data_IF_293985802303
#
_entry.id   IF_293985802303
#
_cell.length_a   1.000
_cell.length_b   1.000
_cell.length_c   1.000
_cell.angle_alpha   90.00
_cell.angle_beta   90.00
_cell.angle_gamma   90.00
#
_symmetry.space_group_name_H-M   'P 1'
#
loop_
_entity.id
_entity.type
_entity.pdbx_description
1 polymer ?
#
# COMPACT_ATOMS: atom_id res chain seq x y z
N UNK A 1 -22.72 -9.30 11.37
CA UNK A 1 -21.00 -9.00 12.42
C UNK A 1 -19.83 -9.95 11.63
N UNK A 2 -18.78 -8.87 11.19
CA UNK A 2 -17.59 -9.21 10.29
C UNK A 2 -17.22 -10.48 11.13
N UNK A 3 -16.22 -11.25 10.39
CA UNK A 3 -15.65 -11.67 10.82
C UNK A 3 -13.80 -10.99 11.47
N UNK A 4 -13.62 -9.97 10.53
CA UNK A 4 -12.44 -9.24 10.43
C UNK A 4 -12.86 -8.02 9.49
N UNK A 5 -12.24 -7.07 9.96
CA UNK A 5 -12.10 -5.77 9.67
C UNK A 5 -10.45 -5.01 9.38
N UNK A 6 -10.13 -5.25 7.95
CA UNK A 6 -8.42 -4.49 7.98
C UNK A 6 -8.58 -3.17 7.80
N UNK A 7 -7.40 -2.69 8.20
CA UNK A 7 -7.39 -1.39 8.30
C UNK A 7 -6.21 -0.92 7.34
N UNK A 8 -6.51 0.12 6.18
CA UNK A 8 -5.11 0.51 5.50
C UNK A 8 -4.64 -1.08 4.18
N UNK A 9 -4.81 -0.59 2.84
CA UNK A 9 -4.35 -1.56 1.87
C UNK A 9 -2.62 -1.15 1.60
N UNK A 10 -2.12 -1.34 2.66
CA UNK A 10 -0.71 -1.74 1.66
C UNK A 10 -0.34 -3.36 1.77
N UNK A 11 0.47 -3.57 0.63
CA UNK A 11 0.86 -4.72 0.39
C UNK A 11 0.78 -5.91 1.17
N UNK A 12 0.76 -5.77 2.02
CA UNK A 12 0.70 -6.93 3.38
C UNK A 12 -0.84 -7.39 3.25
N UNK A 13 -1.61 -6.16 3.62
CA UNK A 13 -3.18 -6.70 3.42
C UNK A 13 -3.97 -6.64 2.14
N UNK A 14 -3.03 -6.57 0.91
CA UNK A 14 -3.34 -6.46 -0.33
C UNK A 14 -3.10 -8.07 -0.69
N UNK A 15 -1.67 -8.81 -0.23
CA UNK A 15 -2.01 -10.17 0.19
C UNK A 15 -2.33 -11.22 0.78
N UNK A 16 -3.18 -10.85 2.02
CA UNK A 16 -4.26 -10.92 2.65
C UNK A 16 -5.46 -11.41 1.70
N UNK A 17 -5.73 -10.13 1.30
CA UNK A 17 -7.01 -10.12 0.45
C UNK A 17 -7.07 -10.99 -0.61
N UNK A 18 -5.80 -11.56 -1.61
CA UNK A 18 -5.44 -12.13 -2.50
C UNK A 18 -5.43 -13.31 -2.06
N UNK A 19 -5.01 -13.67 -1.22
CA UNK A 19 -4.92 -15.10 -0.39
C UNK A 19 -6.51 -15.35 0.11
N UNK A 20 -7.00 -14.90 0.23
CA UNK A 20 -8.63 -15.02 0.97
C UNK A 20 -9.09 -15.04 -0.36
N UNK A 21 -9.11 -15.02 -1.82
CA UNK A 21 -9.99 -14.51 -2.88
C UNK A 21 -10.98 -15.89 -3.25
N UNK A 22 -11.53 -15.91 -3.38
CA UNK A 22 -12.36 -16.86 -3.94
C UNK A 22 -11.93 -18.83 -2.97
N UNK A 23 -11.64 -18.31 -1.73
CA UNK A 23 -11.14 -19.91 -0.92
C UNK A 23 -11.72 -19.59 0.51
N UNK A 24 -12.94 -18.51 1.08
CA UNK A 24 -13.28 -18.24 1.91
C UNK A 24 -14.94 -18.69 2.23
N UNK A 25 -15.51 -18.38 3.06
CA UNK A 25 -17.24 -18.02 3.81
C UNK A 25 -16.63 -16.99 4.99
N UNK A 26 -15.27 -16.31 4.96
CA UNK A 26 -15.36 -15.20 5.76
C UNK A 26 -16.33 -13.80 5.56
N UNK A 27 -16.57 -13.47 6.01
CA UNK A 27 -16.85 -12.01 5.88
C UNK A 27 -15.85 -11.13 6.91
N UNK A 28 -15.97 -9.99 5.36
CA UNK A 28 -14.71 -9.05 5.94
C UNK A 28 -14.50 -8.08 5.13
N UNK A 29 -13.78 -7.01 5.58
CA UNK A 29 -13.99 -5.39 4.47
C UNK A 29 -12.36 -5.11 4.71
N UNK A 30 -11.95 -4.40 3.89
CA UNK A 30 -10.54 -3.77 3.74
C UNK A 30 -11.18 -2.57 3.87
N UNK A 31 -10.73 -1.70 4.57
CA UNK A 31 -10.85 -0.17 4.57
C UNK A 31 -9.30 0.33 4.05
N UNK A 32 -9.81 1.49 2.97
CA UNK A 32 -8.41 2.03 1.98
C UNK A 32 -8.92 3.61 2.43
N UNK A 33 -8.18 4.46 3.03
CA UNK A 33 -8.30 5.89 3.04
C UNK A 33 -8.13 6.73 1.36
N UNK A 34 -7.13 6.19 0.88
CA UNK A 34 -6.61 6.73 -0.30
C UNK A 34 -8.27 6.41 -1.53
N UNK A 35 -8.30 7.31 -2.22
CA UNK A 35 -9.06 6.28 -3.59
C UNK A 35 -8.71 5.00 -4.59
N UNK A 36 -7.50 4.76 -4.74
CA UNK A 36 -7.52 3.83 -5.45
C UNK A 36 -5.76 3.04 -4.08
N UNK A 37 -5.51 1.70 -4.86
CA UNK A 37 -4.12 1.31 -4.36
C UNK A 37 -2.94 1.87 -4.90
N UNK A 38 -2.24 2.50 -3.82
CA UNK A 38 -1.25 3.25 -4.19
C UNK A 38 -0.03 3.26 -3.18
N UNK A 39 1.05 2.12 -4.05
CA UNK A 39 2.16 2.20 -2.63
C UNK A 39 3.57 2.89 -2.58
N UNK A 40 3.55 3.78 -1.61
CA UNK A 40 5.16 4.51 -1.61
C UNK A 40 4.56 5.75 -2.34
N UNK A 41 3.77 6.62 -2.96
CA UNK A 41 3.77 7.19 -4.62
C UNK A 41 4.60 8.53 -4.55
N UNK A 42 5.20 9.16 -3.66
CA UNK A 42 5.72 9.87 -3.42
C UNK A 42 7.80 9.36 -4.00
N UNK A 43 7.61 7.52 -3.59
CA UNK A 43 9.13 7.33 -3.62
C UNK A 43 9.35 6.53 -4.82
N UNK A 44 8.53 6.49 -5.89
CA UNK A 44 8.49 5.94 -7.16
C UNK A 44 9.18 6.44 -7.71
N UNK A 45 10.88 6.63 -7.31
CA UNK A 45 11.83 7.25 -8.75
C UNK A 45 11.65 6.33 -9.61
N UNK A 46 12.24 6.79 -11.32
CA UNK A 46 12.42 6.42 -12.27
C UNK A 46 14.24 5.21 -11.26
N UNK A 47 13.90 4.31 -12.00
CA UNK A 47 15.06 3.07 -12.24
C UNK A 47 14.92 2.64 -11.02
N UNK A 48 14.32 3.00 -9.48
CA UNK A 48 14.70 2.39 -8.31
C UNK A 48 13.78 1.04 -8.40
N UNK A 49 14.02 -0.47 -8.09
CA UNK A 49 13.75 -1.57 -7.94
C UNK A 49 13.53 -2.04 -6.54
N UNK A 50 12.47 -3.24 -6.62
CA UNK A 50 12.19 -3.82 -5.26
C UNK A 50 13.61 -4.44 -4.84
N UNK A 51 13.71 -4.84 -3.75
CA UNK A 51 15.04 -5.55 -3.36
C UNK A 51 14.84 -7.19 -2.93
N UNK A 52 13.73 -7.68 -3.13
CA UNK A 52 13.39 -8.75 -3.36
C UNK A 52 12.76 -9.59 -4.58
N UNK A 53 13.44 -10.25 -4.56
CA UNK A 53 13.10 -10.84 -6.66
C UNK A 53 11.79 -10.48 -6.69
N UNK A 54 11.19 -10.80 -7.76
CA UNK A 54 9.57 -11.19 -8.34
C UNK A 54 8.51 -12.11 -7.66
N UNK A 55 9.43 -13.09 -7.44
CA UNK A 55 8.76 -14.49 -6.66
C UNK A 55 8.26 -14.27 -5.40
N UNK A 56 8.53 -12.75 -4.53
CA UNK A 56 8.18 -12.19 -3.77
C UNK A 56 7.24 -11.23 -3.52
N UNK A 57 6.48 -11.92 -4.87
CA UNK A 57 5.22 -11.39 -5.06
C UNK A 57 3.80 -11.10 -3.85
N UNK A 58 2.56 -10.89 -4.28
CA UNK A 58 1.73 -11.02 -3.03
C UNK A 58 0.97 -12.86 -3.03
N UNK A 59 1.26 -13.53 -3.83
CA UNK A 59 0.70 -14.94 -3.56
C UNK A 59 1.56 -15.94 -3.67
N UNK A 60 2.66 -15.71 -4.63
CA UNK A 60 3.34 -17.24 -5.15
C UNK A 60 3.84 -18.07 -3.89
N UNK A 61 4.44 -17.32 -3.18
CA UNK A 61 5.48 -17.98 -1.93
C UNK A 61 4.11 -18.83 -0.85
N UNK A 62 2.82 -18.94 -1.17
CA UNK A 62 1.94 -19.01 -0.39
C UNK A 62 1.09 -19.98 -1.40
N UNK A 63 0.67 -19.64 -2.23
CA UNK A 63 0.24 -20.23 -3.49
C UNK A 63 0.68 -19.66 -4.78
N UNK A 64 1.89 -20.89 -5.29
CA UNK A 64 2.37 -20.42 -6.44
C UNK A 64 0.88 -20.51 -7.55
N UNK A 65 -0.16 -21.57 -7.28
CA UNK A 65 -0.83 -21.39 -8.83
C UNK A 65 -2.27 -20.08 -8.75
N UNK A 66 -2.10 -19.22 -7.49
CA UNK A 66 -3.17 -18.74 -7.67
C UNK A 66 -3.20 -17.47 -8.80
N UNK A 67 -4.09 -17.21 -9.48
CA UNK A 67 -4.70 -16.04 -10.45
C UNK A 67 -4.00 -15.08 -10.50
N UNK A 68 -3.54 -14.86 -9.34
CA UNK A 68 -3.33 -13.09 -8.73
C UNK A 68 -1.82 -13.03 -8.42
N UNK A 69 -0.96 -13.99 -9.59
CA UNK A 69 0.68 -13.94 -9.71
C UNK A 69 1.24 -13.40 -10.29
N UNK A 70 2.42 -12.84 -9.90
CA UNK A 70 3.06 -11.76 -10.66
C UNK A 70 2.99 -12.30 -12.25
N UNK A 71 3.57 -13.20 -12.29
CA UNK A 71 3.82 -14.00 -13.61
C UNK A 71 2.03 -13.76 -15.07
N UNK A 72 1.05 -14.51 -13.67
CA UNK A 72 0.13 -14.46 -14.10
C UNK A 72 -0.56 -12.92 -14.86
N UNK A 73 -0.18 -11.88 -13.69
CA UNK A 73 0.26 -10.30 -14.27
C UNK A 73 0.38 -9.80 -15.67
N UNK A 74 2.10 -10.46 -15.77
CA UNK A 74 2.68 -10.21 -16.78
C UNK A 74 1.93 -10.93 -17.88
N UNK A 75 1.49 -12.22 -18.29
CA UNK A 75 0.78 -12.84 -18.99
C UNK A 75 -0.31 -12.18 -19.68
N UNK A 76 -1.13 -11.54 -18.51
CA UNK A 76 -2.18 -10.75 -18.72
C UNK A 76 -2.04 -9.11 -19.56
N UNK A 77 -0.83 -8.68 -19.65
CA UNK A 77 -0.30 -7.76 -20.21
C UNK A 77 0.39 -7.89 -21.57
N UNK A 78 -0.04 -9.14 -21.57
CA UNK A 78 1.11 -9.96 -23.06
C UNK A 78 2.84 -9.65 -22.77
N UNK A 79 3.19 -9.56 -22.21
CA UNK A 79 4.28 -9.21 -21.12
C UNK A 79 5.82 -9.97 -21.35
N UNK A 80 5.15 -11.71 -20.93
CA UNK A 80 5.36 -12.89 -20.01
C UNK A 80 7.36 -13.04 -20.43
N UNK A 81 7.16 -12.97 -21.61
CA UNK A 81 8.23 -13.55 -22.80
C UNK A 81 9.06 -12.05 -22.54
N UNK A 82 8.97 -10.93 -22.83
CA UNK A 82 9.52 -9.67 -22.73
C UNK A 82 10.42 -9.82 -21.40
N UNK A 83 9.55 -10.20 -20.59
CA UNK A 83 10.11 -10.37 -19.06
C UNK A 83 11.32 -11.56 -18.78
N UNK A 84 10.70 -12.46 -19.44
CA UNK A 84 11.84 -13.57 -19.32
C UNK A 84 13.17 -13.28 -19.99
N UNK A 85 13.22 -12.49 -21.35
CA UNK A 85 14.27 -12.61 -21.81
C UNK A 85 15.23 -10.82 -20.93
N UNK A 86 14.77 -10.56 -20.11
CA UNK A 86 15.10 -9.42 -19.08
C UNK A 86 15.91 -9.74 -18.68
N UNK A 87 16.31 -10.80 -17.98
CA UNK A 87 16.54 -12.18 -16.83
C UNK A 87 16.47 -11.12 -15.93
N UNK A 88 16.24 -10.53 -14.98
CA UNK A 88 16.36 -9.54 -14.05
C UNK A 88 15.27 -9.69 -13.08
N UNK A 89 15.54 -10.86 -11.93
CA UNK A 89 14.74 -11.14 -10.84
C UNK A 89 14.46 -10.00 -9.99
N UNK A 90 14.76 -8.78 -9.78
CA UNK A 90 14.37 -7.49 -9.28
C UNK A 90 13.54 -6.51 -10.25
N UNK A 91 11.73 -6.59 -10.07
CA UNK A 91 11.24 -5.41 -10.72
C UNK A 91 11.49 -4.37 -10.19
N UNK A 92 11.32 -3.44 -11.05
CA UNK A 92 10.90 -1.70 -10.98
C UNK A 92 10.05 -1.23 -9.89
N UNK A 93 9.80 -0.48 -8.92
CA UNK A 93 8.94 -0.35 -7.94
C UNK A 93 7.89 0.04 -8.62
N UNK A 94 8.15 1.03 -9.72
CA UNK A 94 6.53 0.99 -10.57
C UNK A 94 5.69 -0.14 -11.08
N UNK A 95 6.60 -1.04 -11.63
CA UNK A 95 5.85 -2.14 -12.24
C UNK A 95 4.90 -2.98 -10.87
N UNK A 96 6.03 -3.35 -10.17
CA UNK A 96 5.12 -3.88 -8.52
C UNK A 96 3.82 -2.67 -7.90
N UNK A 97 3.89 -1.91 -8.20
CA UNK A 97 3.09 -0.97 -7.99
C UNK A 97 1.89 -1.10 -9.03
N UNK A 98 2.19 -1.45 -10.11
CA UNK A 98 0.84 -1.64 -11.23
C UNK A 98 0.68 -3.05 -10.85
N UNK A 99 1.37 -3.79 -10.75
CA UNK A 99 0.79 -5.30 -10.64
C UNK A 99 -0.09 -5.28 -9.01
N UNK A 100 -0.08 -4.26 -8.43
CA UNK A 100 -0.75 -4.43 -7.00
C UNK A 100 -1.91 -3.86 -7.24
N UNK A 101 -2.54 -2.45 -8.15
CA UNK A 101 -3.01 -1.70 -8.74
C UNK A 101 -3.94 -3.17 -9.65
N UNK A 102 -3.74 -3.79 -10.42
CA UNK A 102 -4.16 -4.93 -11.19
C UNK A 102 -4.71 -6.19 -10.21
N UNK A 103 -4.26 -6.54 -9.28
CA UNK A 103 -4.71 -7.31 -8.33
C UNK A 103 -5.79 -6.66 -7.35
N UNK A 104 -5.61 -5.28 -7.16
CA UNK A 104 -7.01 -5.01 -6.18
C UNK A 104 -7.84 -4.28 -6.83
N UNK A 105 -8.03 -4.59 -8.34
CA UNK A 105 -9.22 -4.41 -9.25
C UNK A 105 -9.77 -5.28 -9.26
N UNK A 106 -9.59 -6.55 -8.96
CA UNK A 106 -9.91 -7.64 -9.10
C UNK A 106 -10.70 -8.03 -8.10
N UNK A 107 -10.87 -7.54 -6.53
CA UNK A 107 -11.08 -7.52 -5.21
C UNK A 107 -12.12 -7.05 -4.82
N UNK A 108 -13.50 -7.73 -4.66
CA UNK A 108 -14.97 -7.23 -4.07
C UNK A 108 -14.18 -6.52 -2.94
N UNK A 109 -14.02 -6.71 -1.75
CA UNK A 109 -13.87 -6.66 -0.20
C UNK A 109 -13.08 -5.62 0.29
N UNK A 110 -13.10 -4.73 -0.73
CA UNK A 110 -11.82 -3.27 -0.71
C UNK A 110 -13.04 -2.16 -0.62
N UNK A 111 -12.63 -1.18 0.18
CA UNK A 111 -13.79 -0.05 0.04
C UNK A 111 -12.48 1.29 0.30
N UNK A 112 -12.73 1.64 -0.69
CA UNK A 112 -11.97 2.83 -1.00
C UNK A 112 -12.33 4.30 -0.14
N UNK A 113 -11.53 5.45 -0.22
CA UNK A 113 -11.94 6.70 0.17
C UNK A 113 -12.51 6.61 1.58
N UNK A 114 -12.04 5.12 2.35
CA UNK A 114 -12.41 4.73 3.92
C UNK A 114 -11.83 4.72 4.58
N UNK A 115 -11.94 5.86 5.53
CA UNK A 115 -11.03 6.26 6.63
C UNK A 115 -11.45 5.97 7.80
N UNK A 116 -11.22 4.98 8.59
CA UNK A 116 -11.26 4.66 9.74
C UNK A 116 -10.73 6.06 10.66
N UNK A 117 -11.24 6.04 11.70
CA UNK A 117 -11.18 7.33 12.78
C UNK A 117 -11.03 7.09 13.80
N UNK A 118 -12.01 5.63 14.04
CA UNK A 118 -12.05 5.58 15.53
C UNK A 118 -11.97 3.66 15.83
N UNK A 119 -12.20 2.93 16.69
CA UNK A 119 -12.43 2.16 16.92
C UNK A 119 -12.60 1.84 18.48
N UNK A 120 -13.53 1.31 18.68
CA UNK A 120 -14.05 0.82 20.03
C UNK A 120 -14.38 -0.77 20.37
N UNK A 121 -13.40 -1.35 22.00
CA UNK A 121 -13.62 -2.58 21.95
C UNK A 121 -14.98 -3.01 22.18
N UNK A 122 -15.53 -4.05 22.09
CA UNK A 122 -17.06 -4.13 22.56
C UNK A 122 -16.84 -5.56 23.59
N UNK A 123 -17.56 -6.09 24.19
CA UNK A 123 -17.87 -7.58 24.59
C UNK A 123 -17.61 -8.26 23.85
N UNK A 124 -17.62 -8.85 22.52
CA UNK A 124 -17.89 -9.63 21.36
C UNK A 124 -16.69 -8.90 20.04
N UNK A 125 -16.22 -8.50 20.35
CA UNK A 125 -15.03 -7.33 19.47
C UNK A 125 -14.61 -6.26 19.28
N UNK A 126 -15.08 -5.78 17.85
CA UNK A 126 -14.57 -4.29 17.84
C UNK A 126 -16.05 -3.98 17.04
N UNK A 127 -16.02 -2.22 17.57
CA UNK A 127 -16.96 -1.27 16.94
C UNK A 127 -15.86 -0.17 15.77
N UNK A 128 -16.03 -0.37 14.17
CA UNK A 128 -15.00 0.43 14.23
C UNK A 128 -15.69 1.65 13.20
N UNK A 129 -15.44 3.13 13.19
CA UNK A 129 -16.32 3.68 12.77
C UNK A 129 -15.26 4.63 11.74
N UNK A 130 -15.88 4.47 10.29
CA UNK A 130 -15.28 4.87 9.15
C UNK A 130 -16.28 6.21 8.40
N UNK A 131 -15.20 7.03 8.03
CA UNK A 131 -15.63 7.65 7.29
C UNK A 131 -15.50 7.58 5.83
N UNK A 132 -16.96 7.78 5.34
CA UNK A 132 -16.64 7.57 3.71
C UNK A 132 -17.89 8.38 3.05
N UNK A 133 -17.34 9.57 2.14
CA UNK A 133 -18.05 10.33 1.65
C UNK A 133 -18.40 11.36 2.93
N UNK A 134 -17.61 11.73 3.83
CA UNK A 134 -18.28 12.47 4.50
C UNK A 134 -19.54 12.40 5.69
N UNK A 135 -19.53 11.13 5.52
CA UNK A 135 -20.76 10.28 6.53
C UNK A 135 -19.57 9.87 7.35
N UNK A 136 -20.48 9.39 8.78
CA UNK A 136 -19.80 8.86 9.76
C UNK A 136 -20.38 6.59 9.87
N UNK A 137 -20.23 5.91 9.06
CA UNK A 137 -20.85 4.59 9.11
C UNK A 137 -19.68 3.70 10.58
N UNK A 138 -20.51 3.07 10.95
CA UNK A 138 -20.23 1.51 12.14
C UNK A 138 -20.46 0.68 11.48
N UNK A 139 -19.19 -0.35 11.96
CA UNK A 139 -19.18 -1.34 11.57
C UNK A 139 -18.93 -2.16 12.94
N UNK A 140 -19.60 -3.80 12.56
CA UNK A 140 -19.02 -4.43 13.88
C UNK A 140 -18.05 -5.68 13.38
N UNK A 141 -16.98 -5.83 14.36
CA UNK A 141 -16.56 -7.26 13.89
C UNK A 141 -15.69 -7.86 14.66
N UNK A 142 -15.65 -9.09 14.68
CA UNK A 142 -14.78 -10.25 15.48
C UNK A 142 -13.16 -9.37 15.74
N UNK A 143 -12.63 -9.27 14.87
CA UNK A 143 -11.39 -8.85 14.75
C UNK A 143 -10.75 -7.71 13.98
N UNK A 144 -9.43 -7.78 14.44
CA UNK A 144 -8.86 -6.64 13.53
C UNK A 144 -7.89 -6.80 12.92
N UNK A 145 -6.88 -6.50 11.78
CA UNK A 145 -6.12 -6.32 10.99
C UNK A 145 -5.84 -4.97 10.69
N UNK A 146 -4.38 -4.78 11.48
CA UNK A 146 -4.16 -3.81 11.54
C UNK A 146 -2.49 -3.51 10.20
N UNK A 147 -3.12 -3.09 8.66
CA UNK A 147 -1.93 -2.29 7.78
C UNK A 147 -1.62 -0.98 7.48
N UNK A 148 -1.72 -0.20 8.76
CA UNK A 148 -1.50 1.47 8.36
C UNK A 148 -0.53 1.71 7.81
N UNK A 149 1.13 0.64 8.26
CA UNK A 149 2.31 0.75 7.55
C UNK A 149 2.74 1.88 8.57
N UNK A 150 4.30 2.31 7.88
CA UNK A 150 5.03 3.33 8.68
C UNK A 150 4.59 4.73 8.65
N UNK A 151 4.43 5.20 9.63
CA UNK A 151 4.68 7.12 8.79
C UNK A 151 5.94 7.59 8.64
N UNK A 152 6.18 9.32 7.77
CA UNK A 152 7.58 9.27 8.08
C UNK A 152 8.23 9.84 9.27
N UNK A 153 9.23 9.54 9.21
CA UNK A 153 9.85 9.39 11.02
C UNK A 153 10.49 10.90 10.72
N UNK A 154 10.59 12.05 11.34
CA UNK A 154 11.22 13.40 11.26
C UNK A 154 11.93 13.56 12.60
N UNK A 155 13.64 13.43 12.68
CA UNK A 155 14.38 13.61 13.69
C UNK A 155 14.13 14.52 14.78
N UNK A 156 14.32 14.80 15.66
CA UNK A 156 13.81 16.04 16.66
C UNK A 156 14.38 17.55 16.46
N UNK A 157 15.41 17.02 16.13
CA UNK A 157 16.48 18.38 15.54
C UNK A 157 15.96 19.02 14.18
N UNK A 158 14.98 18.67 13.28
CA UNK A 158 14.33 18.77 11.72
C UNK A 158 13.06 19.23 12.55
N UNK A 159 13.11 19.00 13.47
CA UNK A 159 11.08 19.66 13.42
C UNK A 159 10.99 20.81 13.62
N UNK A 160 12.00 21.76 14.29
CA UNK A 160 11.87 23.06 14.21
C UNK A 160 12.00 23.91 13.15
N UNK A 161 13.49 23.38 12.34
CA UNK A 161 13.80 23.96 10.82
C UNK A 161 12.36 23.84 9.66
N UNK A 162 11.56 22.52 9.94
CA UNK A 162 10.34 21.98 9.33
C UNK A 162 8.99 23.61 9.44
N UNK A 163 8.78 23.63 10.80
CA UNK A 163 7.95 24.55 11.07
C UNK A 163 8.25 25.75 10.32
N UNK A 164 9.65 26.50 10.86
CA UNK A 164 9.81 27.77 10.21
C UNK A 164 10.52 28.19 8.87
N UNK A 165 10.42 27.01 8.21
CA UNK A 165 10.96 26.88 6.51
C UNK A 165 10.64 25.54 6.13
N UNK A 166 9.01 25.32 6.36
CA UNK A 166 8.20 24.10 5.41
C UNK A 166 9.07 24.11 4.06
N UNK A 167 8.66 25.24 3.06
CA UNK A 167 8.84 25.57 1.90
C UNK A 167 10.60 24.73 1.37
N UNK A 168 11.51 24.85 2.29
CA UNK A 168 12.69 24.14 2.00
C UNK A 168 13.11 22.89 2.83
N UNK A 169 12.16 22.42 2.94
CA UNK A 169 12.42 21.01 3.17
C UNK A 169 11.29 20.05 2.43
N UNK A 170 11.66 18.53 2.67
CA UNK A 170 11.10 17.68 1.85
C UNK A 170 11.22 16.45 2.83
N UNK A 171 10.10 15.62 3.04
CA UNK A 171 10.43 14.31 3.55
C UNK A 171 10.67 13.41 2.05
N UNK A 172 11.31 12.27 2.07
CA UNK A 172 11.87 11.22 0.82
C UNK A 172 10.42 10.58 0.98
N UNK A 173 9.51 10.19 1.51
CA UNK A 173 8.62 9.81 1.25
C UNK A 173 7.52 10.63 0.65
N UNK A 174 7.52 11.90 0.19
CA UNK A 174 6.68 13.02 -0.42
C UNK A 174 7.43 13.40 -1.51
N UNK A 175 8.20 13.42 -1.76
CA UNK A 175 9.42 13.62 -2.83
C UNK A 175 9.08 14.03 -4.47
N UNK A 176 8.27 12.67 -5.37
CA UNK A 176 7.32 13.22 -6.03
C UNK A 176 6.45 13.71 -5.96
N UNK A 177 5.57 13.87 -5.22
CA UNK A 177 4.24 14.65 -4.77
C UNK A 177 4.62 16.17 -4.73
N UNK A 178 5.70 16.52 -4.45
CA UNK A 178 6.33 17.48 -4.13
C UNK A 178 6.93 18.42 -5.16
N UNK A 179 6.73 17.65 -6.38
CA UNK A 179 7.05 17.78 -8.07
C UNK A 179 7.55 19.44 -8.44
N UNK A 180 6.31 19.84 -8.12
CA UNK A 180 5.76 21.40 -8.52
C UNK A 180 7.15 22.37 -7.73
N UNK A 181 8.13 21.97 -6.91
CA UNK A 181 9.34 22.62 -6.11
C UNK A 181 10.37 22.67 -6.83
N UNK A 182 10.96 23.18 -8.10
CA UNK A 182 12.16 23.10 -8.34
C UNK A 182 13.14 22.71 -6.86
N UNK A 183 13.88 22.35 -6.21
CA UNK A 183 15.40 22.44 -5.89
C UNK A 183 16.16 23.45 -6.40
N UNK A 184 16.40 24.75 -5.86
CA UNK A 184 17.32 25.67 -6.18
C UNK A 184 18.16 25.88 -5.23
N UNK A 185 19.57 25.92 -5.68
CA UNK A 185 20.99 26.41 -4.78
C UNK A 185 21.84 24.95 -4.02
N UNK A 186 21.91 24.72 -2.84
CA UNK A 186 22.50 23.67 -2.71
C UNK A 186 21.74 22.72 -1.67
N UNK A 187 21.54 21.76 -2.00
CA UNK A 187 20.96 20.51 -1.09
C UNK A 187 21.27 19.85 -0.17
N UNK A 188 20.82 19.58 0.54
CA UNK A 188 21.39 18.44 1.77
C UNK A 188 20.27 17.66 2.05
N UNK A 189 21.12 16.62 1.79
CA UNK A 189 20.40 15.02 2.10
C UNK A 189 20.44 14.58 3.76
N UNK A 190 19.65 14.41 4.01
CA UNK A 190 20.03 13.64 5.54
C UNK A 190 19.29 12.12 5.93
N UNK A 191 20.33 11.83 6.11
CA UNK A 191 20.11 10.06 6.65
C UNK A 191 20.48 9.25 4.96
N UNK A 192 20.98 7.97 5.27
CA UNK A 192 21.50 7.13 4.21
C UNK A 192 20.57 6.22 3.90
N UNK A 193 19.48 5.95 4.52
CA UNK A 193 18.54 4.73 4.29
C UNK A 193 17.89 4.18 3.13
N UNK A 194 17.32 3.83 2.46
CA UNK A 194 17.59 2.49 1.49
C UNK A 194 15.85 2.88 1.26
#
# INVERSE_FOLDING_TARGET
MLDFIAIGLGPFNLSLASLLHEKTELHYLFFEKKAQFDWHAGMQLPNTVLQVPFMADLVSMVDPTSPLSFLNYLKSQQRLYKFYFLEQPHIPRREYNHYCQWVADQLGHIQYQSKVKAIYAKSEGFEVVVEQGGRFIRYLCRNLVIGSGNQPYLPECLRNLQQQVPEKYIHSAEYLTHKKRKLKGNVIVLGSGQ
#
